data_IF_553304229011
#
_entry.id   IF_553304229011
#
_cell.length_a   1.000
_cell.length_b   1.000
_cell.length_c   1.000
_cell.angle_alpha   90.00
_cell.angle_beta   90.00
_cell.angle_gamma   90.00
#
_symmetry.space_group_name_H-M   'P 1'
#
loop_
_entity.id
_entity.type
_entity.pdbx_description
1 polymer ?
#
# COMPACT_ATOMS: atom_id res chain seq x y z
N UNK A 1 29.96 -9.91 17.87
CA UNK A 1 30.70 -8.13 17.87
C UNK A 1 30.81 -8.14 16.51
N UNK A 2 30.15 -6.77 15.91
CA UNK A 2 30.10 -6.40 14.94
C UNK A 2 31.61 -5.71 14.14
N UNK A 3 31.94 -6.04 13.30
CA UNK A 3 32.95 -5.74 12.63
C UNK A 3 33.23 -4.32 12.54
N UNK A 4 34.16 -3.27 13.20
CA UNK A 4 34.32 -1.51 12.89
C UNK A 4 34.45 -1.09 11.80
N UNK A 5 34.57 -1.94 10.72
CA UNK A 5 34.59 -1.27 9.34
C UNK A 5 33.87 -1.30 8.52
N UNK A 6 32.41 -1.68 8.96
CA UNK A 6 30.91 -1.70 8.15
C UNK A 6 31.13 -0.60 7.13
N UNK A 7 31.72 0.66 7.86
CA UNK A 7 31.65 1.91 7.04
C UNK A 7 32.12 1.73 5.61
N UNK A 8 32.64 0.89 5.80
CA UNK A 8 33.88 0.88 4.13
C UNK A 8 33.03 0.79 3.06
N UNK A 9 31.81 -0.03 3.30
CA UNK A 9 30.65 -0.59 2.33
C UNK A 9 30.29 0.57 1.72
N UNK A 10 30.16 1.81 1.93
CA UNK A 10 29.91 3.38 1.36
C UNK A 10 30.86 3.42 0.47
N UNK A 11 32.01 2.80 0.37
CA UNK A 11 33.18 3.37 -0.70
C UNK A 11 33.56 2.92 -1.96
N UNK A 12 32.29 1.31 -1.93
CA UNK A 12 31.70 0.46 -2.81
C UNK A 12 30.51 1.15 -3.58
N UNK A 13 29.99 1.87 -2.92
CA UNK A 13 28.03 1.57 -3.32
C UNK A 13 27.75 3.14 -2.86
N UNK A 14 27.23 3.82 -3.70
CA UNK A 14 26.78 5.56 -3.59
C UNK A 14 25.59 5.39 -2.95
N UNK A 15 25.87 6.09 -1.84
CA UNK A 15 24.81 6.10 -0.66
C UNK A 15 23.49 6.69 -1.05
N UNK A 16 23.89 7.70 -1.87
CA UNK A 16 22.22 8.14 -2.89
C UNK A 16 21.51 7.02 -3.21
N UNK A 17 21.90 6.27 -4.02
CA UNK A 17 21.10 5.38 -5.42
C UNK A 17 20.66 4.00 -3.81
N UNK A 18 21.66 3.71 -2.82
CA UNK A 18 21.12 2.64 -1.72
C UNK A 18 20.05 3.44 -1.01
N UNK A 19 19.79 4.83 -0.73
CA UNK A 19 18.74 4.93 -0.43
C UNK A 19 17.27 5.40 -0.81
N UNK A 20 17.72 5.50 -2.10
CA UNK A 20 16.86 5.50 -3.15
C UNK A 20 15.78 4.02 -3.30
N UNK A 21 16.72 2.93 -3.35
CA UNK A 21 16.42 1.71 -4.04
C UNK A 21 15.83 1.23 -2.68
N UNK A 22 16.57 1.12 -1.06
CA UNK A 22 15.69 1.02 -0.31
C UNK A 22 14.25 1.74 -0.30
N UNK A 23 13.98 2.90 -0.40
CA UNK A 23 12.80 3.68 -0.40
C UNK A 23 11.58 2.72 -1.10
N UNK A 24 12.74 2.96 -2.46
CA UNK A 24 12.00 2.14 -3.52
C UNK A 24 11.24 0.55 -3.19
N UNK A 25 11.96 0.07 -2.63
CA UNK A 25 11.90 -1.40 -2.14
C UNK A 25 10.59 -1.35 -1.14
N UNK A 26 11.20 -1.03 0.26
CA UNK A 26 9.88 -0.48 0.95
C UNK A 26 8.70 0.13 0.69
N UNK A 27 8.59 1.27 -0.51
CA UNK A 27 7.05 1.63 -0.71
C UNK A 27 6.94 -0.17 -1.70
N UNK A 28 7.29 -0.62 -2.91
CA UNK A 28 6.97 -1.85 -3.89
C UNK A 28 6.42 -2.73 -2.49
N UNK A 29 6.87 -2.97 -1.59
CA UNK A 29 6.51 -4.09 -0.89
C UNK A 29 5.80 -4.08 0.22
N UNK A 30 5.35 -2.57 0.72
CA UNK A 30 4.42 -2.15 1.32
C UNK A 30 3.26 -1.70 0.18
N UNK A 31 3.38 -1.53 -0.89
CA UNK A 31 2.08 -2.15 -1.62
C UNK A 31 1.67 -2.93 -1.44
N UNK A 32 2.75 -4.35 -1.93
CA UNK A 32 2.30 -5.07 -2.44
C UNK A 32 1.41 -6.27 -1.15
N UNK A 33 1.89 -6.04 -0.05
CA UNK A 33 1.10 -6.44 1.06
C UNK A 33 -0.08 -5.55 1.12
N UNK A 34 -0.27 -4.26 1.15
CA UNK A 34 -2.04 -4.13 1.02
C UNK A 34 -2.71 -4.40 -0.17
N UNK A 35 -2.31 -4.63 -1.34
CA UNK A 35 -2.88 -5.45 -2.69
C UNK A 35 -2.99 -6.77 -2.38
N UNK A 36 -2.35 -7.59 -1.20
CA UNK A 36 -2.84 -8.87 -0.48
C UNK A 36 -4.10 -9.03 0.19
N UNK A 37 -3.81 -7.97 0.91
CA UNK A 37 -5.20 -7.85 1.92
C UNK A 37 -6.30 -7.62 1.21
N UNK A 38 -6.43 -7.00 0.45
CA UNK A 38 -7.16 -6.28 -0.07
C UNK A 38 -8.08 -7.24 -1.09
N UNK A 39 -6.71 -8.24 -1.61
CA UNK A 39 -7.84 -9.30 -2.71
C UNK A 39 -8.27 -10.35 -1.55
N UNK A 40 -7.90 -10.45 -0.44
CA UNK A 40 -8.80 -11.36 0.43
C UNK A 40 -10.02 -10.68 1.27
N UNK A 41 -11.24 -11.58 1.03
CA UNK A 41 -12.61 -11.34 1.40
C UNK A 41 -12.37 -10.64 2.62
N UNK A 42 -11.58 -11.51 4.00
CA UNK A 42 -11.97 -10.74 5.20
C UNK A 42 -11.00 -9.65 4.95
N UNK A 43 -10.43 -9.65 4.94
CA UNK A 43 -9.27 -8.10 5.11
C UNK A 43 -9.65 -7.31 3.87
N UNK A 44 -10.66 -6.93 2.97
CA UNK A 44 -10.95 -6.62 2.22
C UNK A 44 -11.46 -5.05 2.59
N UNK A 45 -11.16 -4.14 3.69
CA UNK A 45 -11.85 -2.80 3.65
C UNK A 45 -12.38 -1.84 3.44
N UNK A 46 -12.11 -1.82 1.90
CA UNK A 46 -12.80 -1.30 0.83
C UNK A 46 -14.61 -1.92 0.66
N UNK A 47 -14.45 -3.46 0.71
CA UNK A 47 -15.90 -4.01 0.50
C UNK A 47 -16.57 -4.51 1.77
N UNK A 48 -16.05 -4.36 3.53
CA UNK A 48 -16.61 -4.46 4.41
C UNK A 48 -17.77 -3.96 4.58
N UNK A 49 -18.04 -2.70 4.12
CA UNK A 49 -19.34 -1.99 3.72
C UNK A 49 -19.80 -1.18 5.31
N UNK A 50 -18.08 -0.95 5.81
CA UNK A 50 -18.26 0.22 6.98
C UNK A 50 -17.76 1.77 6.64
N UNK A 51 -17.73 2.51 6.30
CA UNK A 51 -19.53 3.04 6.90
C UNK A 51 -20.69 2.36 5.68
N UNK A 52 -21.31 2.12 6.13
CA UNK A 52 -22.67 1.32 5.36
C UNK A 52 -22.81 2.58 4.13
N UNK A 53 -21.76 1.47 3.30
CA UNK A 53 -21.81 2.24 1.99
C UNK A 53 -23.14 2.68 1.61
N UNK A 54 -23.60 4.17 1.57
CA UNK A 54 -24.41 4.75 0.84
C UNK A 54 -25.52 4.68 -0.32
N UNK A 55 -26.00 3.36 -0.35
CA UNK A 55 -26.32 2.84 -1.56
C UNK A 55 -27.53 4.45 -2.04
N UNK A 56 -26.38 5.01 -2.95
CA UNK A 56 -27.20 6.43 -3.27
C UNK A 56 -28.30 5.71 -4.21
N UNK A 57 -29.88 5.49 -3.30
CA UNK A 57 -31.05 4.98 -4.04
C UNK A 57 -31.47 5.91 -5.07
N UNK A 58 -31.19 5.30 -6.90
CA UNK A 58 -31.14 5.50 -7.74
C UNK A 58 -32.87 5.31 -7.79
N UNK A 59 -34.07 6.20 -7.16
CA UNK A 59 -34.94 6.44 -7.02
C UNK A 59 -35.70 6.55 -8.61
N UNK A 60 -36.38 5.58 -8.80
CA UNK A 60 -36.47 5.67 -10.54
C UNK A 60 -38.16 7.06 -10.31
N UNK A 61 -37.66 7.65 -10.86
CA UNK A 61 -38.45 9.17 -11.22
C UNK A 61 -40.15 8.51 -11.73
N UNK A 62 -41.08 7.92 -11.01
CA UNK A 62 -42.26 7.91 -11.37
C UNK A 62 -42.75 8.65 -12.16
N UNK A 63 -43.13 9.11 -13.38
CA UNK A 63 -43.92 10.39 -14.09
C UNK A 63 -45.03 10.30 -13.64
N UNK A 64 -45.54 11.25 -12.50
CA UNK A 64 -47.02 11.69 -12.32
C UNK A 64 -48.03 11.86 -13.87
N UNK A 65 -48.70 10.65 -13.99
CA UNK A 65 -49.65 11.45 -15.63
C UNK A 65 -50.56 10.73 -15.18
#
# INVERSE_FOLDING_TARGET
MISSDLWKIWLLIDPRVVLIALGAFLIVLGLAIHMILLSTAEFNWLEDGVPAASVQQVTPVVPQR
#
